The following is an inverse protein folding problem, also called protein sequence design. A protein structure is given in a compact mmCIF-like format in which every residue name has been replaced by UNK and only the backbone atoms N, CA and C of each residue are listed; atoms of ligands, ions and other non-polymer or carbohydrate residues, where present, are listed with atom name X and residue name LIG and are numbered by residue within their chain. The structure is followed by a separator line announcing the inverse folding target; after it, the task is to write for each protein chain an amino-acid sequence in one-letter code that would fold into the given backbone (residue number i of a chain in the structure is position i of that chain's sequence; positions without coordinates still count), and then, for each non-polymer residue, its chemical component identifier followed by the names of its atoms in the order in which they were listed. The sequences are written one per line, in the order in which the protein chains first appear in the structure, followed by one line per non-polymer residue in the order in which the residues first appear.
data_IF_780279723951
#
_entry.id   IF_780279723951
#
_cell.length_a   1.000
_cell.length_b   1.000
_cell.length_c   1.000
_cell.angle_alpha   90.00
_cell.angle_beta   90.00
_cell.angle_gamma   90.00
#
_symmetry.space_group_name_H-M   'P 1'
#
loop_
_entity.id
_entity.type
_entity.pdbx_description
1 polymer ?
#
# COMPACT_ATOMS: atom_id res chain seq x y z
N UNK A 1 18.28 -9.31 1.84
CA UNK A 1 18.93 -8.90 -0.05
C UNK A 1 18.26 -8.26 -0.85
N UNK A 2 16.71 -7.61 -0.30
CA UNK A 2 16.37 -6.27 -0.80
C UNK A 2 16.64 -4.48 -0.44
N UNK A 3 17.15 -4.83 0.60
CA UNK A 3 18.21 -3.38 0.93
C UNK A 3 19.19 -3.52 -0.09
N UNK A 4 19.98 -4.40 0.32
CA UNK A 4 21.49 -4.51 -0.65
C UNK A 4 21.55 -3.98 -1.99
N UNK A 5 20.34 -4.35 -2.74
CA UNK A 5 19.71 -4.12 -4.25
C UNK A 5 19.30 -2.63 -4.33
N UNK A 6 18.21 -2.27 -3.74
CA UNK A 6 17.99 -0.23 -3.39
C UNK A 6 19.37 0.27 -3.09
N UNK A 7 20.49 -0.27 -2.06
CA UNK A 7 21.47 0.52 -1.57
C UNK A 7 22.44 0.83 -2.83
N UNK A 8 22.38 -0.42 -4.02
CA UNK A 8 22.68 -0.42 -5.75
C UNK A 8 21.98 0.52 -6.99
N UNK A 9 21.36 1.10 -6.22
CA UNK A 9 20.42 1.64 -6.94
C UNK A 9 19.51 1.01 -8.10
N UNK A 10 18.94 -0.60 -7.88
CA UNK A 10 17.91 -0.94 -8.18
C UNK A 10 16.89 -1.07 -7.87
N UNK A 11 16.41 -0.73 -9.13
CA UNK A 11 14.25 -0.42 -8.81
C UNK A 11 13.61 -1.59 -9.12
N UNK A 12 12.76 -2.57 -8.52
CA UNK A 12 11.81 -3.25 -9.15
C UNK A 12 10.97 -2.39 -9.80
N UNK A 13 10.48 -2.72 -10.42
CA UNK A 13 8.56 -2.05 -11.46
C UNK A 13 7.62 -2.67 -10.44
N UNK A 14 6.73 -1.12 -10.44
CA UNK A 14 6.26 -1.01 -9.69
C UNK A 14 5.26 -2.40 -9.78
N UNK A 15 4.22 -2.92 -9.16
CA UNK A 15 3.00 -3.79 -9.05
C UNK A 15 1.94 -3.09 -9.52
N UNK A 16 0.74 -3.34 -10.18
CA UNK A 16 -0.27 -2.78 -10.64
C UNK A 16 -1.16 -3.95 -10.87
N UNK A 17 -2.38 -3.36 -10.46
CA UNK A 17 -3.63 -4.17 -11.01
C UNK A 17 -4.70 -3.15 -11.30
N UNK A 18 -5.78 -3.46 -11.72
CA UNK A 18 -7.39 -3.18 -11.98
C UNK A 18 -8.43 -3.74 -11.78
N UNK A 19 -9.59 -2.81 -12.13
CA UNK A 19 -10.40 -3.24 -11.71
C UNK A 19 -11.68 -2.49 -13.00
N UNK A 20 -12.33 -3.49 -13.02
CA UNK A 20 -13.84 -3.05 -13.97
C UNK A 20 -14.80 -2.45 -13.21
N UNK A 21 -15.10 -1.34 -13.53
CA UNK A 21 -16.66 -0.78 -13.04
C UNK A 21 -17.25 -0.14 -13.74
N UNK A 22 -18.61 -0.18 -14.57
CA UNK A 22 -19.88 0.24 -15.20
C UNK A 22 -18.78 0.55 -16.19
N UNK A 23 -18.09 -0.53 -17.11
CA UNK A 23 -17.64 -0.13 -18.18
C UNK A 23 -16.49 0.58 -18.37
N UNK A 24 -15.91 1.07 -16.86
CA UNK A 24 -14.79 1.94 -16.42
C UNK A 24 -13.62 1.32 -16.05
N UNK A 25 -12.35 1.08 -16.63
CA UNK A 25 -11.02 0.60 -15.93
C UNK A 25 -10.53 1.83 -14.85
N UNK A 26 -10.41 0.92 -13.45
CA UNK A 26 -9.62 1.92 -12.35
C UNK A 26 -8.23 1.09 -12.69
N UNK A 27 -6.86 1.42 -12.45
CA UNK A 27 -6.06 1.07 -12.14
C UNK A 27 -5.31 1.37 -10.98
N UNK A 28 -4.97 0.51 -9.79
CA UNK A 28 -4.14 0.83 -9.11
C UNK A 28 -2.54 0.44 -9.11
N UNK A 29 -1.90 1.34 -9.24
CA UNK A 29 -0.75 1.23 -9.40
C UNK A 29 0.37 1.41 -7.53
N UNK A 30 1.06 0.73 -7.60
CA UNK A 30 1.91 0.15 -6.15
C UNK A 30 2.19 1.75 -5.89
N UNK A 31 1.82 2.30 -4.68
CA UNK A 31 3.27 3.55 -4.26
C UNK A 31 1.99 4.50 -5.35
N UNK A 32 1.40 4.65 -6.27
CA UNK A 32 0.20 5.56 -6.49
C UNK A 32 -0.66 6.69 -5.71
N UNK A 33 0.23 7.62 -5.96
CA UNK A 33 -0.65 9.38 -5.37
C UNK A 33 -0.72 10.26 -6.11
N UNK A 34 -1.50 9.92 -7.47
CA UNK A 34 -2.19 10.59 -8.23
C UNK A 34 -3.69 11.65 -8.06
N UNK A 35 -4.27 10.46 -6.78
CA UNK A 35 -5.60 11.21 -6.89
C UNK A 35 -4.91 12.20 -5.66
N UNK A 36 -6.12 12.99 -5.99
CA UNK A 36 -6.14 14.38 -4.89
C UNK A 36 -6.19 13.80 -3.44
N UNK A 37 -7.36 12.99 -2.97
CA UNK A 37 -7.50 12.72 -1.80
C UNK A 37 -6.59 11.68 -1.23
N UNK A 38 -5.18 11.27 -1.87
CA UNK A 38 -4.84 9.78 -1.46
C UNK A 38 -3.93 10.05 -0.32
N UNK A 39 -3.49 10.96 0.24
CA UNK A 39 -3.51 11.64 1.82
C UNK A 39 -4.74 11.02 2.81
N UNK A 40 -6.07 11.42 2.76
CA UNK A 40 -7.06 11.13 3.34
C UNK A 40 -7.58 9.57 3.26
N UNK A 41 -6.96 9.28 2.05
CA UNK A 41 -7.12 7.50 2.17
C UNK A 41 -6.05 6.97 3.32
N UNK A 42 -4.90 7.42 2.91
CA UNK A 42 -3.81 6.64 3.79
C UNK A 42 -4.13 6.74 5.22
N UNK A 43 -4.89 8.04 5.53
CA UNK A 43 -4.60 8.38 6.70
C UNK A 43 -6.54 7.20 7.49
N UNK A 44 -7.12 7.48 6.69
CA UNK A 44 -8.59 6.55 6.94
C UNK A 44 -7.95 4.79 7.31
N UNK A 45 -7.02 4.59 6.02
CA UNK A 45 -6.33 2.92 6.22
C UNK A 45 -5.57 2.72 7.57
N UNK A 46 -5.19 3.21 7.76
CA UNK A 46 -3.83 3.69 8.77
C UNK A 46 -4.88 3.59 10.47
N UNK A 47 -6.10 4.60 10.04
CA UNK A 47 -7.15 4.48 11.61
C UNK A 47 -7.54 2.98 11.30
N UNK A 48 -8.22 2.40 10.35
CA UNK A 48 -8.87 1.18 10.12
C UNK A 48 -8.51 0.35 10.87
N UNK A 49 -6.87 0.19 10.30
CA UNK A 49 -6.09 -1.08 11.04
C UNK A 49 -5.71 -0.56 12.38
N UNK A 50 -5.37 0.34 12.93
CA UNK A 50 -5.73 0.49 13.97
C UNK A 50 -7.17 0.09 15.05
N UNK A 51 -7.99 0.13 14.69
CA UNK A 51 -9.19 -0.31 14.88
C UNK A 51 -9.44 -1.78 14.95
N UNK A 52 -9.24 -2.22 14.00
CA UNK A 52 -8.89 -3.72 13.99
C UNK A 52 -8.07 -4.48 14.24
N UNK A 53 -6.80 -3.58 15.09
CA UNK A 53 -5.98 -4.25 15.61
C UNK A 53 -5.97 -4.67 16.89
N UNK A 54 -7.54 -3.49 17.69
CA UNK A 54 -7.59 -3.68 18.95
C UNK A 54 -8.78 -4.21 18.80
N UNK A 55 -9.76 -5.19 18.04
CA UNK A 55 -10.70 -6.39 17.54
C UNK A 55 -10.02 -7.54 17.95
N UNK A 56 -9.20 -7.38 17.50
CA UNK A 56 -8.80 -9.34 17.22
C UNK A 56 -6.94 -9.15 17.87
N UNK A 57 -7.20 -9.96 18.51
CA UNK A 57 -5.32 -10.21 18.61
C UNK A 57 -4.52 -11.05 17.88
N UNK A 58 -4.66 -10.54 16.43
CA UNK A 58 -3.75 -11.37 15.78
C UNK A 58 -2.24 -10.71 16.00
N UNK A 59 -1.31 -11.73 15.95
CA UNK A 59 0.08 -11.24 16.22
C UNK A 59 0.44 -10.92 14.97
N UNK A 60 1.63 -9.36 15.58
CA UNK A 60 2.15 -8.83 13.89
C UNK A 60 2.50 -9.52 13.02
N UNK A 61 3.08 -10.92 12.61
CA UNK A 61 4.23 -11.35 11.90
C UNK A 61 4.43 -10.87 10.55
N UNK A 62 3.06 -10.71 9.94
CA UNK A 62 3.06 -10.92 8.22
C UNK A 62 2.10 -9.22 7.68
N UNK A 63 2.30 -8.32 8.73
CA UNK A 63 1.79 -6.75 8.40
C UNK A 63 2.38 -5.94 8.18
N UNK A 64 4.15 -6.23 8.19
CA UNK A 64 4.59 -5.30 8.08
C UNK A 64 4.66 -4.42 6.21
N UNK A 65 3.67 -3.81 5.86
CA UNK A 65 3.61 -2.81 5.02
C UNK A 65 4.41 -1.59 5.27
N UNK A 66 5.74 -2.04 4.26
CA UNK A 66 6.78 -1.28 4.33
C UNK A 66 6.35 0.25 3.34
N UNK A 67 5.62 0.94 4.39
CA UNK A 67 5.80 2.39 3.41
C UNK A 67 6.46 3.45 3.83
N UNK A 68 7.92 3.03 3.18
CA UNK A 68 9.25 3.76 3.46
C UNK A 68 9.32 5.00 3.02
N UNK A 69 8.80 6.10 3.07
CA UNK A 69 8.96 7.30 2.40
C UNK A 69 10.14 7.47 1.24
#
# INVERSE_FOLDING_TARGET
MRMKMKDKGLKKQPGCSWIEVNNKVKVFVVSDKSHSQSEEIDYLLVDLHAKMKKIGDIPDDDLLVHVEI
#
